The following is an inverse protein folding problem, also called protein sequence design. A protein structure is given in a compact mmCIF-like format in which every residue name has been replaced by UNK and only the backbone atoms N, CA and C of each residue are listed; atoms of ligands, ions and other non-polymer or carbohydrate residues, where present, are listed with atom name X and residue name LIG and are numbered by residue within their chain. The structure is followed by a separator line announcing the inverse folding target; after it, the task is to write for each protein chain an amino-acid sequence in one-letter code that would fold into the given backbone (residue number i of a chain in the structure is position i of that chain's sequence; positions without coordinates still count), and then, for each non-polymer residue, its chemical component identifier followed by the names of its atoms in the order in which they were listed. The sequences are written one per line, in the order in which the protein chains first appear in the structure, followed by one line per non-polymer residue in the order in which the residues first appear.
data_IF_735467651257
#
_entry.id   IF_735467651257
#
_cell.length_a   1.000
_cell.length_b   1.000
_cell.length_c   1.000
_cell.angle_alpha   90.00
_cell.angle_beta   90.00
_cell.angle_gamma   90.00
#
_symmetry.space_group_name_H-M   'P 1'
#
loop_
_entity.id
_entity.type
_entity.pdbx_description
1 polymer ?
2 polymer ?
3 non-polymer ?
4 non-polymer ?
5 water ?
#
# COMPACT_ATOMS: atom_id res chain seq x y z
N UNK A 1 -12.37 -12.16 -6.86
CA UNK A 1 -13.18 -11.08 -6.27
C UNK A 1 -14.68 -11.35 -6.33
N UNK A 2 -15.47 -10.42 -5.80
CA UNK A 2 -16.92 -10.51 -5.81
C UNK A 2 -17.46 -9.16 -6.32
N UNK A 3 -18.17 -9.20 -7.44
CA UNK A 3 -18.63 -7.97 -8.10
C UNK A 3 -20.15 -7.97 -8.14
N UNK A 4 -20.70 -6.76 -8.28
CA UNK A 4 -22.15 -6.58 -8.34
C UNK A 4 -22.69 -6.92 -9.72
N UNK A 8 -28.51 -6.99 -8.95
CA UNK A 8 -27.81 -6.22 -7.94
C UNK A 8 -27.12 -7.07 -6.90
N UNK A 9 -27.34 -8.37 -6.95
CA UNK A 9 -26.72 -9.27 -5.99
C UNK A 9 -25.24 -9.46 -6.32
N UNK A 10 -24.47 -9.81 -5.30
CA UNK A 10 -23.05 -10.04 -5.46
C UNK A 10 -22.80 -11.42 -6.05
N UNK A 11 -21.77 -11.53 -6.89
CA UNK A 11 -21.41 -12.78 -7.55
C UNK A 11 -19.91 -13.00 -7.38
N UNK A 12 -19.53 -14.23 -7.06
CA UNK A 12 -18.14 -14.57 -6.77
C UNK A 12 -17.46 -15.16 -8.00
N UNK A 13 -16.23 -14.72 -8.25
CA UNK A 13 -15.41 -15.24 -9.34
C UNK A 13 -13.97 -15.30 -8.87
N UNK A 14 -13.25 -16.32 -9.31
CA UNK A 14 -11.84 -16.46 -8.95
C UNK A 14 -10.99 -15.42 -9.67
N UNK A 15 -9.75 -15.28 -9.23
CA UNK A 15 -8.83 -14.35 -9.88
C UNK A 15 -8.44 -14.89 -11.25
N UNK A 16 -8.47 -14.01 -12.25
CA UNK A 16 -8.27 -14.43 -13.63
C UNK A 16 -6.80 -14.74 -13.89
N UNK A 17 -6.51 -15.51 -14.95
CA UNK A 17 -5.10 -15.79 -15.28
C UNK A 17 -4.27 -14.54 -15.53
N UNK A 18 -4.84 -13.52 -16.20
CA UNK A 18 -4.05 -12.34 -16.54
C UNK A 18 -3.97 -11.34 -15.39
N UNK A 19 -4.84 -11.44 -14.39
CA UNK A 19 -4.61 -10.69 -13.16
C UNK A 19 -3.41 -11.25 -12.41
N UNK A 20 -3.33 -12.58 -12.31
CA UNK A 20 -2.16 -13.22 -11.71
C UNK A 20 -0.90 -12.90 -12.49
N UNK A 21 -0.92 -13.12 -13.81
CA UNK A 21 0.24 -12.82 -14.64
C UNK A 21 0.63 -11.36 -14.52
N UNK A 22 -0.35 -10.46 -14.54
CA UNK A 22 -0.07 -9.05 -14.36
C UNK A 22 0.66 -8.78 -13.06
N UNK A 23 0.14 -9.32 -11.95
CA UNK A 23 0.75 -9.10 -10.65
C UNK A 23 2.18 -9.65 -10.61
N UNK A 24 2.38 -10.86 -11.11
CA UNK A 24 3.70 -11.48 -11.09
C UNK A 24 4.69 -10.64 -11.88
N UNK A 25 4.31 -10.24 -13.10
CA UNK A 25 5.20 -9.45 -13.92
C UNK A 25 5.47 -8.08 -13.31
N UNK A 26 4.48 -7.50 -12.62
CA UNK A 26 4.72 -6.22 -11.95
C UNK A 26 5.76 -6.38 -10.86
N UNK A 27 5.65 -7.47 -10.08
CA UNK A 27 6.64 -7.71 -9.02
C UNK A 27 8.02 -7.95 -9.60
N UNK A 28 8.10 -8.74 -10.67
CA UNK A 28 9.40 -9.06 -11.25
C UNK A 28 10.06 -7.82 -11.86
N UNK A 29 9.28 -6.99 -12.56
CA UNK A 29 9.84 -5.82 -13.22
C UNK A 29 10.18 -4.71 -12.24
N UNK A 30 9.19 -4.28 -11.45
CA UNK A 30 9.33 -3.07 -10.67
C UNK A 30 9.66 -3.32 -9.20
N UNK A 31 9.67 -4.58 -8.76
CA UNK A 31 10.01 -4.96 -7.38
C UNK A 31 9.18 -4.10 -6.43
N UNK A 32 9.80 -3.29 -5.58
CA UNK A 32 9.09 -2.58 -4.52
C UNK A 32 9.19 -1.06 -4.70
N UNK A 33 8.69 -0.62 -5.84
CA UNK A 33 8.48 0.77 -6.14
C UNK A 33 7.12 1.21 -5.61
N UNK A 34 6.95 2.50 -5.32
CA UNK A 34 5.65 2.95 -4.79
C UNK A 34 4.45 2.57 -5.64
N UNK A 35 4.52 2.76 -6.96
CA UNK A 35 3.38 2.51 -7.82
C UNK A 35 2.95 1.05 -7.83
N UNK A 36 3.73 0.15 -7.23
CA UNK A 36 3.30 -1.24 -7.11
C UNK A 36 2.11 -1.36 -6.17
N UNK A 37 1.99 -0.47 -5.20
CA UNK A 37 0.93 -0.55 -4.20
C UNK A 37 -0.43 -0.28 -4.84
N UNK A 38 -0.62 0.78 -5.64
CA UNK A 38 -1.90 0.92 -6.35
C UNK A 38 -2.20 -0.25 -7.26
N UNK A 39 -1.23 -0.66 -8.08
CA UNK A 39 -1.44 -1.79 -8.98
C UNK A 39 -1.98 -3.00 -8.24
N UNK A 40 -1.31 -3.37 -7.14
CA UNK A 40 -1.81 -4.43 -6.27
C UNK A 40 -3.28 -4.18 -5.89
N UNK A 41 -3.56 -3.00 -5.33
CA UNK A 41 -4.93 -2.67 -4.96
C UNK A 41 -5.84 -2.66 -6.17
N UNK A 42 -5.29 -2.30 -7.34
CA UNK A 42 -6.08 -2.35 -8.57
C UNK A 42 -6.37 -3.77 -9.00
N UNK A 43 -5.43 -4.69 -8.76
CA UNK A 43 -5.60 -6.08 -9.18
C UNK A 43 -6.39 -6.91 -8.17
N UNK A 44 -6.77 -6.33 -7.04
CA UNK A 44 -7.42 -7.07 -5.97
C UNK A 44 -8.66 -6.34 -5.46
N UNK A 45 -9.32 -5.58 -6.32
CA UNK A 45 -10.55 -4.89 -5.91
C UNK A 45 -11.67 -5.91 -5.72
N UNK A 46 -12.38 -5.81 -4.60
CA UNK A 46 -13.42 -6.76 -4.28
C UNK A 46 -12.94 -8.15 -3.97
N UNK A 47 -11.64 -8.34 -3.82
CA UNK A 47 -11.09 -9.68 -3.62
C UNK A 47 -11.36 -10.19 -2.21
N UNK A 48 -11.36 -11.51 -2.09
CA UNK A 48 -11.50 -12.22 -0.83
C UNK A 48 -10.13 -12.49 -0.22
N UNK A 49 -10.08 -12.84 1.06
CA UNK A 49 -8.77 -13.22 1.66
C UNK A 49 -8.05 -14.31 0.89
N UNK A 50 -8.79 -15.26 0.29
CA UNK A 50 -8.16 -16.30 -0.49
C UNK A 50 -7.47 -15.72 -1.73
N UNK A 51 -8.08 -14.73 -2.36
CA UNK A 51 -7.47 -14.11 -3.54
C UNK A 51 -6.22 -13.32 -3.16
N UNK A 52 -6.28 -12.58 -2.05
CA UNK A 52 -5.11 -11.82 -1.61
C UNK A 52 -3.96 -12.75 -1.24
N UNK A 53 -4.26 -13.82 -0.49
CA UNK A 53 -3.23 -14.80 -0.18
C UNK A 53 -2.71 -15.48 -1.43
N UNK A 54 -3.57 -15.63 -2.44
CA UNK A 54 -3.11 -16.15 -3.72
C UNK A 54 -2.10 -15.22 -4.37
N UNK A 55 -2.38 -13.91 -4.35
CA UNK A 55 -1.47 -12.95 -4.95
C UNK A 55 -0.16 -12.86 -4.17
N UNK A 56 -0.22 -12.99 -2.84
CA UNK A 56 0.99 -12.89 -2.04
C UNK A 56 1.84 -14.16 -2.14
N UNK A 57 1.21 -15.31 -2.29
CA UNK A 57 1.94 -16.57 -2.38
C UNK A 57 2.60 -16.77 -3.73
N UNK A 58 2.09 -16.15 -4.78
CA UNK A 58 2.66 -16.27 -6.13
C UNK A 58 3.92 -15.43 -6.32
N UNK A 59 4.42 -14.78 -5.27
CA UNK A 59 5.63 -13.98 -5.39
C UNK A 59 6.84 -14.90 -5.30
N UNK A 60 7.64 -14.94 -6.35
CA UNK A 60 8.89 -15.68 -6.34
C UNK A 60 10.03 -14.77 -5.92
N UNK A 61 10.84 -15.24 -4.97
CA UNK A 61 11.86 -14.41 -4.36
C UNK A 61 11.29 -13.33 -3.47
N UNK A 62 12.16 -12.40 -3.09
CA UNK A 62 11.79 -11.31 -2.18
C UNK A 62 11.23 -11.85 -0.87
N UNK A 63 11.81 -12.94 -0.36
CA UNK A 63 11.20 -13.63 0.76
C UNK A 63 11.40 -12.87 2.08
N UNK A 64 12.43 -12.03 2.17
CA UNK A 64 12.59 -11.17 3.33
C UNK A 64 11.42 -10.19 3.46
N UNK A 65 11.10 -9.50 2.35
CA UNK A 65 9.98 -8.57 2.37
C UNK A 65 8.67 -9.29 2.68
N UNK A 66 8.49 -10.50 2.11
CA UNK A 66 7.28 -11.26 2.39
C UNK A 66 7.19 -11.63 3.86
N UNK A 67 8.34 -11.92 4.49
CA UNK A 67 8.35 -12.20 5.92
C UNK A 67 7.96 -10.97 6.73
N UNK A 68 8.53 -9.80 6.38
CA UNK A 68 8.15 -8.56 7.05
C UNK A 68 6.64 -8.31 6.93
N UNK A 69 6.10 -8.53 5.73
CA UNK A 69 4.65 -8.39 5.53
C UNK A 69 3.89 -9.36 6.43
N UNK A 70 4.38 -10.59 6.56
CA UNK A 70 3.75 -11.55 7.47
C UNK A 70 3.71 -11.00 8.89
N UNK A 71 4.82 -10.45 9.37
CA UNK A 71 4.87 -9.93 10.73
C UNK A 71 3.90 -8.76 10.90
N UNK A 72 3.83 -7.86 9.92
CA UNK A 72 2.89 -6.76 10.00
C UNK A 72 1.45 -7.26 10.10
N UNK A 73 1.10 -8.24 9.25
CA UNK A 73 -0.23 -8.83 9.32
C UNK A 73 -0.48 -9.46 10.68
N UNK A 74 0.57 -10.05 11.29
CA UNK A 74 0.42 -10.60 12.62
C UNK A 74 0.07 -9.52 13.63
N UNK A 75 0.75 -8.38 13.57
CA UNK A 75 0.43 -7.27 14.47
C UNK A 75 -1.02 -6.82 14.28
N UNK A 76 -1.43 -6.61 13.02
CA UNK A 76 -2.78 -6.13 12.76
C UNK A 76 -3.83 -7.11 13.26
N UNK A 77 -3.66 -8.40 12.99
CA UNK A 77 -4.63 -9.40 13.42
C UNK A 77 -4.69 -9.50 14.94
N UNK A 78 -3.54 -9.46 15.61
CA UNK A 78 -3.54 -9.47 17.07
C UNK A 78 -4.30 -8.29 17.63
N UNK A 79 -4.06 -7.09 17.08
CA UNK A 79 -4.80 -5.90 17.52
C UNK A 79 -6.29 -6.06 17.29
N UNK A 80 -6.68 -6.60 16.13
CA UNK A 80 -8.10 -6.83 15.86
C UNK A 80 -8.72 -7.75 16.89
N UNK A 81 -8.03 -8.84 17.25
CA UNK A 81 -8.56 -9.75 18.27
C UNK A 81 -8.67 -9.06 19.62
N UNK A 82 -7.69 -8.21 19.96
CA UNK A 82 -7.81 -7.40 21.16
C UNK A 82 -9.08 -6.54 21.14
N UNK A 83 -9.36 -5.91 19.99
CA UNK A 83 -10.50 -5.00 19.92
C UNK A 83 -11.83 -5.74 19.80
N UNK A 84 -11.79 -6.98 19.30
CA UNK A 84 -12.99 -7.80 19.11
C UNK A 84 -12.85 -9.04 20.00
N UNK A 85 -13.37 -8.98 21.23
CA UNK A 85 -13.21 -10.12 22.14
C UNK A 85 -14.07 -11.30 21.75
N UNK A 86 -13.62 -12.49 22.15
CA UNK A 86 -14.38 -13.70 21.90
C UNK A 86 -15.65 -13.70 22.73
N UNK A 87 -16.65 -14.44 22.28
CA UNK A 87 -17.91 -14.61 22.99
C UNK A 87 -18.25 -16.10 23.08
N UNK A 88 -18.98 -16.44 24.14
CA UNK A 88 -19.22 -17.83 24.50
C UNK A 88 -20.59 -18.29 24.00
N UNK A 89 -20.61 -19.42 23.28
CA UNK A 89 -21.84 -20.01 22.85
C UNK A 89 -21.79 -20.55 21.44
N UNK A 90 -22.72 -21.44 21.10
CA UNK A 90 -22.81 -21.93 19.72
C UNK A 90 -23.56 -20.94 18.84
N UNK A 91 -23.18 -20.92 17.56
CA UNK A 91 -23.79 -20.00 16.62
C UNK A 91 -25.20 -20.47 16.28
N UNK A 92 -26.16 -19.52 16.31
CA UNK A 92 -27.53 -19.83 15.96
C UNK A 92 -27.63 -20.23 14.49
N UNK A 93 -28.67 -20.99 14.13
CA UNK A 93 -28.80 -21.41 12.71
C UNK A 93 -28.85 -20.25 11.74
N UNK A 94 -29.55 -19.16 12.08
CA UNK A 94 -29.67 -18.06 11.15
C UNK A 94 -28.43 -17.19 11.07
N UNK A 95 -27.65 -17.13 12.14
CA UNK A 95 -26.54 -16.17 12.23
C UNK A 95 -25.23 -16.80 11.80
N UNK A 96 -24.17 -15.99 11.84
CA UNK A 96 -22.82 -16.41 11.49
C UNK A 96 -21.86 -15.73 12.45
N UNK A 97 -20.81 -16.46 12.85
CA UNK A 97 -19.89 -15.95 13.85
C UNK A 97 -19.15 -14.72 13.35
N UNK A 98 -18.57 -13.98 14.29
CA UNK A 98 -17.78 -12.83 13.83
C UNK A 98 -16.34 -13.27 13.55
N UNK A 99 -15.74 -12.71 12.49
CA UNK A 99 -14.43 -13.22 12.06
C UNK A 99 -13.33 -12.85 13.04
N UNK A 100 -12.51 -13.84 13.38
CA UNK A 100 -11.31 -13.60 14.17
C UNK A 100 -10.19 -13.07 13.26
N UNK A 101 -9.08 -12.70 13.89
CA UNK A 101 -7.93 -12.25 13.11
C UNK A 101 -7.40 -13.32 12.18
N UNK A 102 -7.53 -14.59 12.57
CA UNK A 102 -7.12 -15.68 11.70
C UNK A 102 -8.11 -15.91 10.56
N UNK A 103 -9.38 -15.58 10.76
CA UNK A 103 -10.36 -15.71 9.69
C UNK A 103 -10.21 -14.61 8.66
N UNK A 104 -9.81 -13.41 9.08
CA UNK A 104 -9.66 -12.30 8.16
C UNK A 104 -8.50 -12.55 7.20
N UNK A 105 -7.44 -13.18 7.69
CA UNK A 105 -6.31 -13.55 6.85
C UNK A 105 -6.56 -14.80 6.02
N UNK A 106 -7.75 -15.39 6.10
CA UNK A 106 -8.08 -16.57 5.34
C UNK A 106 -7.45 -17.86 5.84
N UNK A 107 -6.86 -17.85 7.04
CA UNK A 107 -6.21 -19.05 7.55
C UNK A 107 -7.21 -20.03 8.13
N UNK A 108 -8.11 -19.56 8.99
CA UNK A 108 -9.09 -20.42 9.66
C UNK A 108 -10.49 -20.27 9.07
N UNK A 109 -10.61 -19.72 7.86
CA UNK A 109 -11.90 -19.52 7.22
C UNK A 109 -11.88 -20.09 5.82
N UNK A 110 -12.98 -20.71 5.42
CA UNK A 110 -13.13 -21.22 4.08
C UNK A 110 -13.54 -20.09 3.13
N UNK A 111 -13.59 -20.41 1.84
CA UNK A 111 -14.03 -19.42 0.85
C UNK A 111 -15.51 -19.09 1.04
N UNK A 112 -16.33 -20.10 1.36
CA UNK A 112 -17.76 -19.86 1.54
C UNK A 112 -18.04 -19.01 2.77
N UNK A 113 -17.20 -19.11 3.80
CA UNK A 113 -17.38 -18.27 4.98
C UNK A 113 -17.01 -16.82 4.68
N UNK A 114 -15.94 -16.60 3.92
CA UNK A 114 -15.58 -15.25 3.51
C UNK A 114 -16.66 -14.64 2.62
N UNK A 115 -17.18 -15.41 1.67
CA UNK A 115 -18.31 -14.95 0.87
C UNK A 115 -19.50 -14.66 1.77
N UNK A 116 -19.68 -15.47 2.82
CA UNK A 116 -20.78 -15.21 3.75
C UNK A 116 -20.62 -13.91 4.51
N UNK A 117 -19.38 -13.56 4.87
CA UNK A 117 -19.15 -12.30 5.57
C UNK A 117 -19.29 -11.11 4.64
N UNK A 118 -18.80 -11.23 3.40
CA UNK A 118 -18.85 -10.11 2.47
C UNK A 118 -20.24 -9.90 1.89
N UNK A 119 -21.07 -10.96 1.82
CA UNK A 119 -22.41 -10.86 1.29
C UNK A 119 -23.45 -10.50 2.34
N UNK A 120 -23.08 -10.49 3.62
CA UNK A 120 -24.01 -10.17 4.69
C UNK A 120 -24.53 -8.74 4.54
N UNK A 121 -25.67 -8.48 5.16
CA UNK A 121 -26.25 -7.14 5.24
C UNK A 121 -26.53 -6.84 6.71
N UNK A 122 -25.71 -6.00 7.37
CA UNK A 122 -24.57 -5.25 6.81
C UNK A 122 -23.35 -6.11 6.50
N UNK A 123 -22.58 -5.73 5.48
CA UNK A 123 -21.41 -6.53 5.10
C UNK A 123 -20.32 -6.46 6.16
N UNK A 124 -19.67 -7.60 6.39
CA UNK A 124 -18.45 -7.66 7.18
C UNK A 124 -17.30 -7.74 6.18
N UNK A 125 -16.73 -6.60 5.77
CA UNK A 125 -15.77 -6.61 4.67
C UNK A 125 -14.41 -7.16 5.07
N UNK A 126 -14.31 -8.49 5.19
CA UNK A 126 -13.04 -9.11 5.58
C UNK A 126 -11.97 -8.88 4.53
N UNK A 127 -12.35 -8.85 3.25
CA UNK A 127 -11.37 -8.69 2.19
C UNK A 127 -10.73 -7.32 2.19
N UNK A 128 -11.52 -6.28 2.46
CA UNK A 128 -10.95 -4.93 2.50
C UNK A 128 -10.16 -4.68 3.77
N UNK A 129 -10.51 -5.35 4.87
CA UNK A 129 -9.73 -5.25 6.10
C UNK A 129 -8.36 -5.91 5.91
N UNK A 130 -8.37 -7.19 5.50
CA UNK A 130 -7.14 -7.88 5.16
C UNK A 130 -6.33 -7.09 4.15
N UNK A 131 -7.01 -6.48 3.17
CA UNK A 131 -6.36 -5.61 2.21
C UNK A 131 -5.71 -4.41 2.90
N UNK A 132 -6.35 -3.86 3.94
CA UNK A 132 -5.76 -2.76 4.68
C UNK A 132 -4.46 -3.20 5.34
N UNK A 133 -4.49 -4.34 6.04
CA UNK A 133 -3.27 -4.83 6.69
C UNK A 133 -2.15 -5.06 5.68
N UNK A 134 -2.48 -5.73 4.56
CA UNK A 134 -1.49 -6.02 3.53
C UNK A 134 -0.90 -4.73 2.97
N UNK A 135 -1.76 -3.75 2.67
CA UNK A 135 -1.27 -2.50 2.10
C UNK A 135 -0.41 -1.75 3.10
N UNK A 136 -0.73 -1.84 4.40
CA UNK A 136 0.15 -1.24 5.41
C UNK A 136 1.53 -1.89 5.38
N UNK A 137 1.58 -3.22 5.39
CA UNK A 137 2.85 -3.91 5.29
C UNK A 137 3.63 -3.53 4.04
N UNK A 138 2.91 -3.39 2.91
CA UNK A 138 3.56 -2.97 1.68
C UNK A 138 4.10 -1.55 1.78
N UNK A 139 3.40 -0.68 2.50
CA UNK A 139 3.91 0.66 2.76
C UNK A 139 5.23 0.59 3.52
N UNK A 140 5.28 -0.24 4.55
CA UNK A 140 6.52 -0.35 5.33
C UNK A 140 7.65 -0.94 4.50
N UNK A 141 7.33 -1.89 3.62
CA UNK A 141 8.37 -2.48 2.77
C UNK A 141 8.89 -1.46 1.76
N UNK A 142 7.98 -0.70 1.14
CA UNK A 142 8.39 0.30 0.16
C UNK A 142 9.24 1.38 0.83
N UNK A 143 8.79 1.88 1.99
CA UNK A 143 9.53 2.91 2.69
C UNK A 143 10.88 2.39 3.19
N UNK A 144 10.96 1.10 3.53
CA UNK A 144 12.22 0.55 4.00
C UNK A 144 13.21 0.31 2.87
N UNK A 145 12.72 -0.06 1.69
CA UNK A 145 13.59 -0.32 0.54
C UNK A 145 13.84 0.91 -0.31
N UNK A 146 13.50 2.10 0.19
CA UNK A 146 13.85 3.33 -0.51
C UNK A 146 15.33 3.62 -0.31
N UNK A 147 16.11 3.79 -1.39
CA UNK A 147 17.56 4.00 -1.21
C UNK A 147 17.95 5.39 -0.78
N UNK A 148 17.11 6.40 -1.02
CA UNK A 148 17.48 7.79 -0.83
C UNK A 148 16.69 8.40 0.33
N UNK A 149 17.01 9.66 0.62
CA UNK A 149 16.31 10.44 1.62
C UNK A 149 15.87 11.76 1.00
N UNK A 150 14.77 12.32 1.52
CA UNK A 150 14.27 13.59 1.00
C UNK A 150 15.23 14.73 1.26
N UNK A 151 16.10 14.60 2.26
CA UNK A 151 17.03 15.67 2.61
C UNK A 151 18.19 15.79 1.64
N UNK A 152 18.47 14.75 0.84
CA UNK A 152 19.65 14.71 -0.01
C UNK A 152 19.37 15.15 -1.44
N UNK A 153 18.12 15.42 -1.79
CA UNK A 153 17.77 15.77 -3.16
C UNK A 153 18.13 17.24 -3.40
N UNK A 154 19.15 17.47 -4.23
CA UNK A 154 19.60 18.82 -4.57
C UNK A 154 19.69 18.96 -6.08
N UNK A 155 19.33 20.14 -6.56
CA UNK A 155 19.33 20.41 -8.00
C UNK A 155 20.75 20.63 -8.50
N UNK A 156 21.08 19.99 -9.62
CA UNK A 156 22.37 20.18 -10.24
C UNK A 156 22.49 21.58 -10.84
N UNK A 157 23.73 22.00 -11.11
CA UNK A 157 23.91 23.36 -11.66
C UNK A 157 23.31 23.51 -13.05
N UNK A 158 23.43 22.50 -13.90
CA UNK A 158 22.88 22.54 -15.26
C UNK A 158 21.74 21.56 -15.44
N UNK A 159 21.07 21.17 -14.37
CA UNK A 159 19.92 20.27 -14.43
C UNK A 159 18.65 21.08 -14.65
N UNK A 160 17.81 20.72 -15.62
CA UNK A 160 16.54 21.43 -15.79
C UNK A 160 15.68 21.28 -14.53
N UNK A 161 14.90 22.33 -14.26
CA UNK A 161 14.08 22.36 -13.05
C UNK A 161 13.07 21.20 -13.04
N UNK A 162 12.56 20.84 -14.23
CA UNK A 162 11.60 19.74 -14.32
C UNK A 162 12.18 18.44 -13.77
N UNK A 163 13.41 18.11 -14.18
CA UNK A 163 14.05 16.88 -13.71
C UNK A 163 14.25 16.91 -12.19
N UNK A 164 14.71 18.05 -11.66
CA UNK A 164 14.94 18.14 -10.23
C UNK A 164 13.66 17.95 -9.44
N UNK A 165 12.56 18.57 -9.88
CA UNK A 165 11.29 18.38 -9.20
C UNK A 165 10.85 16.91 -9.30
N UNK A 166 11.07 16.29 -10.46
CA UNK A 166 10.76 14.88 -10.63
C UNK A 166 11.47 14.02 -9.59
N UNK A 167 12.79 14.22 -9.44
CA UNK A 167 13.52 13.50 -8.41
C UNK A 167 12.96 13.79 -7.03
N UNK A 168 12.68 15.06 -6.74
CA UNK A 168 12.21 15.46 -5.42
C UNK A 168 10.95 14.70 -5.03
N UNK A 169 9.90 14.82 -5.84
CA UNK A 169 8.64 14.17 -5.48
C UNK A 169 8.73 12.66 -5.62
N UNK A 170 9.61 12.16 -6.48
CA UNK A 170 9.88 10.72 -6.54
C UNK A 170 10.37 10.22 -5.17
N UNK A 171 11.32 10.93 -4.57
CA UNK A 171 11.81 10.52 -3.26
C UNK A 171 10.76 10.77 -2.18
N UNK A 172 10.00 11.86 -2.30
CA UNK A 172 9.00 12.19 -1.30
C UNK A 172 7.88 11.15 -1.23
N UNK A 173 7.51 10.58 -2.38
CA UNK A 173 6.41 9.62 -2.40
C UNK A 173 6.72 8.39 -1.55
N UNK A 174 7.99 8.02 -1.43
CA UNK A 174 8.39 6.85 -0.67
C UNK A 174 8.80 7.19 0.76
N UNK A 175 8.70 8.46 1.17
CA UNK A 175 9.17 8.86 2.48
C UNK A 175 8.27 8.32 3.59
N UNK A 176 8.85 8.17 4.77
CA UNK A 176 8.13 7.75 5.97
C UNK A 176 7.79 9.01 6.76
N UNK A 177 6.67 9.63 6.41
CA UNK A 177 6.28 10.88 7.03
C UNK A 177 4.77 11.06 6.92
N UNK A 178 4.19 11.74 7.89
CA UNK A 178 2.78 12.04 7.87
C UNK A 178 2.49 13.13 6.83
N UNK A 179 1.21 13.46 6.68
CA UNK A 179 0.80 14.43 5.68
C UNK A 179 1.39 15.80 5.96
N UNK A 180 1.32 16.24 7.22
CA UNK A 180 1.85 17.56 7.58
C UNK A 180 3.36 17.62 7.38
N UNK A 181 4.07 16.56 7.72
CA UNK A 181 5.53 16.54 7.55
C UNK A 181 5.88 16.65 6.07
N UNK A 182 5.08 16.01 5.20
CA UNK A 182 5.34 16.13 3.77
C UNK A 182 5.00 17.53 3.27
N UNK A 183 3.96 18.15 3.83
CA UNK A 183 3.67 19.55 3.50
C UNK A 183 4.86 20.44 3.84
N UNK A 184 5.45 20.23 5.02
CA UNK A 184 6.61 21.03 5.42
C UNK A 184 7.81 20.76 4.53
N UNK A 185 8.08 19.48 4.23
CA UNK A 185 9.17 19.14 3.31
C UNK A 185 9.00 19.83 1.97
N UNK A 186 7.78 19.85 1.45
CA UNK A 186 7.52 20.49 0.15
C UNK A 186 7.73 22.00 0.26
N UNK A 187 7.14 22.63 1.27
CA UNK A 187 7.22 24.08 1.39
C UNK A 187 8.59 24.58 1.84
N UNK A 188 9.51 23.69 2.21
CA UNK A 188 10.82 24.11 2.70
C UNK A 188 11.96 23.60 1.82
N UNK A 189 12.13 22.28 1.71
CA UNK A 189 13.32 21.73 1.09
C UNK A 189 13.36 21.97 -0.41
N UNK A 190 12.20 22.06 -1.07
CA UNK A 190 12.17 22.20 -2.53
C UNK A 190 12.88 23.48 -2.96
N UNK A 191 12.45 24.62 -2.42
CA UNK A 191 13.12 25.88 -2.73
C UNK A 191 14.46 25.95 -2.00
N UNK A 192 14.58 25.28 -0.84
CA UNK A 192 15.83 25.33 -0.10
C UNK A 192 16.97 24.64 -0.85
N UNK A 193 16.68 23.57 -1.60
CA UNK A 193 17.71 22.77 -2.24
C UNK A 193 17.78 22.99 -3.74
N UNK A 194 17.21 24.07 -4.25
CA UNK A 194 17.33 24.38 -5.67
C UNK A 194 18.67 25.06 -5.94
N UNK A 195 19.10 25.02 -7.21
CA UNK A 195 20.35 25.65 -7.59
C UNK A 195 20.20 27.17 -7.55
N UNK A 196 21.31 27.89 -7.33
CA UNK A 196 21.20 29.36 -7.08
C UNK A 196 20.41 30.14 -8.13
N UNK A 197 20.71 29.92 -9.42
CA UNK A 197 20.06 30.69 -10.48
C UNK A 197 18.54 30.61 -10.39
N UNK A 198 18.02 29.40 -10.18
CA UNK A 198 16.57 29.25 -10.03
C UNK A 198 16.11 29.45 -8.60
N UNK A 199 16.95 29.18 -7.62
CA UNK A 199 16.56 29.38 -6.22
C UNK A 199 16.24 30.83 -5.94
N UNK A 200 16.99 31.76 -6.53
CA UNK A 200 16.71 33.18 -6.33
C UNK A 200 15.34 33.53 -6.89
N UNK A 201 14.99 32.99 -8.06
CA UNK A 201 13.68 33.25 -8.66
C UNK A 201 12.56 32.70 -7.78
N UNK A 202 12.74 31.45 -7.31
CA UNK A 202 11.71 30.84 -6.48
C UNK A 202 11.53 31.57 -5.16
N UNK A 203 12.62 32.08 -4.59
CA UNK A 203 12.52 32.93 -3.41
C UNK A 203 11.79 34.23 -3.75
N UNK A 204 12.00 34.75 -4.95
CA UNK A 204 11.33 35.98 -5.35
C UNK A 204 9.83 35.77 -5.55
N UNK A 205 9.41 34.55 -5.91
CA UNK A 205 8.00 34.27 -6.09
C UNK A 205 7.23 34.38 -4.79
N UNK A 206 7.77 33.78 -3.73
CA UNK A 206 7.11 33.75 -2.45
C UNK A 206 6.53 32.38 -2.14
N UNK A 207 6.32 32.09 -0.86
CA UNK A 207 5.80 30.76 -0.48
C UNK A 207 4.36 30.51 -0.88
N UNK A 208 3.69 31.46 -1.51
CA UNK A 208 2.31 31.26 -1.92
C UNK A 208 2.15 30.98 -3.40
N UNK A 209 3.20 30.46 -4.02
CA UNK A 209 3.21 30.17 -5.45
C UNK A 209 2.91 28.71 -5.71
N UNK A 210 2.28 28.44 -6.84
CA UNK A 210 2.01 27.08 -7.27
C UNK A 210 3.26 26.46 -7.90
N UNK A 211 3.23 25.13 -8.02
CA UNK A 211 4.33 24.45 -8.70
C UNK A 211 4.40 24.82 -10.17
N UNK A 212 3.25 25.07 -10.80
CA UNK A 212 3.23 25.47 -12.20
C UNK A 212 3.96 26.79 -12.41
N UNK A 213 3.72 27.76 -11.53
CA UNK A 213 4.40 29.05 -11.65
C UNK A 213 5.89 28.93 -11.37
N UNK A 214 6.27 28.01 -10.47
CA UNK A 214 7.69 27.80 -10.19
C UNK A 214 8.41 27.17 -11.37
N UNK A 215 7.79 26.16 -12.00
CA UNK A 215 8.42 25.50 -13.13
C UNK A 215 8.40 26.37 -14.38
N UNK A 216 7.35 27.18 -14.56
CA UNK A 216 7.35 28.16 -15.64
C UNK A 216 8.41 29.22 -15.41
N UNK A 217 8.62 29.60 -14.15
CA UNK A 217 9.60 30.64 -13.84
C UNK A 217 11.02 30.18 -14.14
N UNK A 218 11.35 28.93 -13.84
CA UNK A 218 12.70 28.41 -14.01
C UNK A 218 12.85 27.61 -15.30
N UNK A 219 11.94 27.78 -16.26
CA UNK A 219 12.03 27.03 -17.50
C UNK A 219 13.17 27.53 -18.37
N UNK A 220 13.36 28.86 -18.44
CA UNK A 220 14.41 29.41 -19.28
C UNK A 220 15.80 29.07 -18.77
N UNK A 221 16.01 29.20 -17.46
CA UNK A 221 17.30 28.90 -16.86
C UNK A 221 17.60 27.40 -16.94
N UNK B 1 -0.05 -15.67 16.86
CA UNK B 1 0.32 -15.31 15.50
C UNK B 1 -0.55 -15.98 14.45
N UNK B 2 -0.72 -15.32 13.30
CA UNK B 2 -1.52 -15.85 12.21
C UNK B 2 -0.67 -16.30 11.03
N UNK B 3 0.45 -15.63 10.77
CA UNK B 3 1.39 -16.03 9.73
C UNK B 3 2.71 -16.42 10.35
N UNK B 4 3.41 -17.35 9.70
CA UNK B 4 4.60 -17.97 10.26
C UNK B 4 5.67 -18.06 9.18
N UNK B 5 6.95 -18.01 9.57
CA UNK B 5 8.02 -18.02 8.57
C UNK B 5 8.05 -19.34 7.79
N UNK B 6 8.31 -19.23 6.48
CA UNK B 6 8.39 -20.38 5.62
C UNK B 6 7.06 -21.03 5.30
N UNK B 7 5.96 -20.53 5.83
CA UNK B 7 4.61 -21.07 5.63
C UNK B 7 3.83 -20.18 4.69
N UNK B 8 2.97 -20.77 3.85
CA UNK B 8 2.22 -19.97 2.87
C UNK B 8 1.25 -19.01 3.55
N UNK B 9 0.85 -17.99 2.80
CA UNK B 9 -0.16 -17.06 3.26
C UNK B 9 -1.52 -17.73 3.29
N UNK B 10 -2.28 -17.49 4.35
CA UNK B 10 -3.60 -18.07 4.46
C UNK B 10 -3.63 -19.56 4.76
N UNK B 11 -2.56 -20.11 5.33
CA UNK B 11 -2.52 -21.51 5.69
C UNK B 11 -2.89 -21.69 7.15
N UNK B 12 -3.76 -22.65 7.49
CA UNK B 12 -4.20 -22.92 8.86
C UNK B 12 -3.04 -23.08 9.85
#
# INVERSE_FOLDING_TARGET
PIVQNLQGQMVHQAISPRTLNAWVKVVEEKAFSPEVIPMFSALSEGATPQDLNTMLNTVGGHQAAMQMLKETINEEAAEWDRLHPVHAGPIAPGQMREPRGSDIAGTTSTLQEQIGWMTHNPPIPVGEIYKRWIILGLNKIVRMYSPTSILDIRQGPKEPFRDYVDRFYKTLRAEQASQEVKNWMTETLLVQNANPDCKTILKALGPGATLEEMMTACQGVGGPGHKARVL
PVLFPGQPFGQP
#
